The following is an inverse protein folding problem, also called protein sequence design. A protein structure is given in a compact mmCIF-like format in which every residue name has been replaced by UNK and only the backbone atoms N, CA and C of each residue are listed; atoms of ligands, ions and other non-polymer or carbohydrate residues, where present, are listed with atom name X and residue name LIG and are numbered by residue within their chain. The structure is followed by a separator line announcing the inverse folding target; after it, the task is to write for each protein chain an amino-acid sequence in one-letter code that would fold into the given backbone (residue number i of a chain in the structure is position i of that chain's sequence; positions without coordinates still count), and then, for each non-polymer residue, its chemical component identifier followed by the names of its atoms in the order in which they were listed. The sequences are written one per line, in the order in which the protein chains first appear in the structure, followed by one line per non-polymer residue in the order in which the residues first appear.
data_IF_305290778729
#
_entry.id   IF_305290778729
#
_cell.length_a   1.000
_cell.length_b   1.000
_cell.length_c   1.000
_cell.angle_alpha   90.00
_cell.angle_beta   90.00
_cell.angle_gamma   90.00
#
_symmetry.space_group_name_H-M   'P 1'
#
loop_
_entity.id
_entity.type
_entity.pdbx_description
1 polymer ?
#
# COMPACT_ATOMS: atom_id res chain seq x y z
N UNK A 1 8.16 2.50 19.64
CA UNK A 1 6.72 1.77 19.81
C UNK A 1 7.44 0.93 18.36
N UNK A 2 7.59 -0.43 18.70
CA UNK A 2 7.88 -1.33 17.62
C UNK A 2 6.52 -1.56 16.86
N UNK A 3 6.00 -0.87 15.66
CA UNK A 3 4.89 -0.92 14.67
C UNK A 3 5.56 -2.50 14.09
N UNK A 4 4.19 -3.53 14.54
CA UNK A 4 4.75 -4.86 14.15
C UNK A 4 4.18 -4.76 12.40
N UNK A 5 5.23 -5.62 11.79
CA UNK A 5 5.57 -4.94 10.36
C UNK A 5 3.95 -4.97 9.37
N UNK A 6 3.18 -4.58 9.99
CA UNK A 6 1.82 -4.32 8.78
C UNK A 6 2.18 -3.85 7.42
N UNK A 7 1.06 -4.55 6.72
CA UNK A 7 0.83 -4.53 5.57
C UNK A 7 -0.46 -3.44 5.54
N UNK A 8 -0.36 -2.43 4.47
CA UNK A 8 -1.03 -0.88 3.98
C UNK A 8 -1.13 -1.50 2.55
N UNK A 9 -2.75 -1.50 2.06
CA UNK A 9 -2.55 -1.17 0.63
C UNK A 9 -3.21 -0.01 0.49
N UNK A 10 -1.84 0.54 -0.70
CA UNK A 10 -2.42 2.16 -1.20
C UNK A 10 -3.48 1.62 -2.62
N UNK A 11 -4.30 2.96 -1.98
CA UNK A 11 -5.04 2.58 -3.99
C UNK A 11 -5.14 4.13 -4.27
N UNK A 12 -5.06 4.24 -5.36
CA UNK A 12 -4.89 5.33 -5.95
C UNK A 12 -4.55 5.93 -7.73
N UNK A 13 -5.31 6.45 -8.72
CA UNK A 13 -5.24 6.11 -9.99
C UNK A 13 -4.00 6.93 -10.35
N UNK A 14 -3.62 7.97 -9.09
CA UNK A 14 -2.07 9.15 -9.89
C UNK A 14 -1.35 8.60 -8.88
N UNK A 15 -0.12 7.85 -9.98
CA UNK A 15 1.00 7.79 -10.29
C UNK A 15 1.91 8.58 -8.81
N UNK A 16 1.72 10.00 -8.26
CA UNK A 16 2.56 10.19 -7.20
C UNK A 16 1.71 10.51 -6.19
N UNK A 17 0.73 10.45 -5.79
CA UNK A 17 -0.13 9.96 -4.81
C UNK A 17 0.65 9.22 -4.23
N UNK A 18 0.04 8.15 -4.89
CA UNK A 18 0.97 6.75 -4.42
C UNK A 18 2.31 6.87 -3.73
N UNK A 19 3.42 7.45 -4.53
CA UNK A 19 4.84 7.63 -4.48
C UNK A 19 4.90 8.20 -2.94
N UNK A 20 4.26 9.08 -2.97
CA UNK A 20 4.02 9.95 -1.74
C UNK A 20 3.76 9.34 -0.63
N UNK A 21 2.46 8.93 -0.58
CA UNK A 21 1.97 8.19 0.67
C UNK A 21 2.82 6.70 0.90
N UNK A 22 3.47 6.25 0.00
CA UNK A 22 4.63 5.28 0.22
C UNK A 22 6.22 6.01 0.50
N UNK A 23 6.18 6.96 0.45
CA UNK A 23 7.77 7.60 0.93
C UNK A 23 7.43 8.17 2.85
N UNK A 24 6.38 8.44 3.03
CA UNK A 24 5.71 8.90 4.36
C UNK A 24 5.48 7.46 5.33
N UNK A 25 4.82 6.13 4.87
CA UNK A 25 5.71 5.31 5.30
C UNK A 25 6.15 3.91 5.65
N UNK A 26 7.31 4.76 5.00
CA UNK A 26 8.52 4.07 4.30
C UNK A 26 9.33 3.88 6.04
N UNK A 27 9.40 2.34 6.32
CA UNK A 27 10.08 2.16 7.66
C UNK A 27 9.11 1.73 9.30
N UNK A 28 7.92 2.32 8.45
CA UNK A 28 7.01 2.02 9.67
C UNK A 28 6.11 0.85 9.09
N UNK A 29 5.93 0.73 7.88
CA UNK A 29 4.78 -0.76 7.38
C UNK A 29 5.46 -0.86 6.08
N UNK A 30 5.27 -2.23 5.62
CA UNK A 30 5.12 -2.70 4.60
C UNK A 30 4.07 -2.11 3.39
N UNK A 31 4.24 -1.64 2.35
CA UNK A 31 3.19 -0.81 1.07
C UNK A 31 2.93 -2.18 0.05
N UNK A 32 1.82 -2.38 -0.40
CA UNK A 32 1.65 -2.35 -1.28
C UNK A 32 0.94 -1.48 -2.09
N UNK A 33 0.49 -1.66 -3.55
CA UNK A 33 0.09 -0.33 -4.32
C UNK A 33 -0.44 -0.96 -5.38
N UNK A 34 -2.13 -0.05 -5.27
CA UNK A 34 -2.96 -0.70 -6.79
C UNK A 34 -3.13 0.82 -7.45
N UNK A 35 -3.68 0.74 -8.74
CA UNK A 35 -3.88 2.33 -9.57
C UNK A 35 -5.02 2.16 -9.99
N UNK A 36 -5.94 0.86 -9.47
CA UNK A 36 -7.32 0.65 -9.90
C UNK A 36 -8.05 -0.37 -8.58
N UNK A 37 -9.49 -0.13 -9.21
CA UNK A 37 -9.99 -1.28 -8.05
C UNK A 37 -9.86 -2.73 -8.25
N UNK A 38 -9.77 -3.07 -10.02
CA UNK A 38 -9.60 -4.64 -9.39
C UNK A 38 -8.59 -4.78 -9.11
N UNK A 39 -7.22 -4.80 -9.47
CA UNK A 39 -6.08 -4.78 -8.79
C UNK A 39 -5.80 -4.88 -7.05
N UNK A 40 -6.56 -3.54 -6.94
CA UNK A 40 -7.14 -3.18 -5.55
C UNK A 40 -7.35 -4.51 -4.79
N UNK A 41 -9.25 -4.94 -5.03
CA UNK A 41 -9.23 -6.31 -4.64
C UNK A 41 -8.31 -7.73 -4.88
N UNK A 42 -7.79 -7.84 -5.94
CA UNK A 42 -6.86 -8.91 -6.21
C UNK A 42 -5.59 -8.84 -5.03
N UNK A 43 -5.46 -7.62 -5.08
CA UNK A 43 -4.04 -7.16 -3.88
C UNK A 43 -4.68 -7.39 -2.49
N UNK A 44 -5.93 -7.23 -2.23
CA UNK A 44 -6.02 -7.50 -0.28
C UNK A 44 -6.86 -8.78 -0.29
N UNK A 45 -7.39 -9.65 -1.32
CA UNK A 45 -7.84 -11.00 -1.39
C UNK A 45 -6.45 -11.68 -0.81
N UNK A 46 -5.49 -11.27 -1.54
CA UNK A 46 -4.17 -12.37 -1.79
C UNK A 46 -4.04 -12.54 -0.28
N UNK A 47 -3.15 -13.91 -0.08
CA UNK A 47 -2.40 -14.33 1.71
C UNK A 47 -1.12 -13.53 1.40
N UNK A 48 -1.20 -13.29 2.50
CA UNK A 48 0.43 -12.29 2.92
C UNK A 48 1.58 -13.37 2.71
#
# INVERSE_FOLDING_TARGET
MTHDNKLVLIVDDTPTNVGVISGVLKGAYRTKVATNGEKALVLASAAE
#
